data_IF_788797258447
#
_entry.id   IF_788797258447
#
_cell.length_a   1.000
_cell.length_b   1.000
_cell.length_c   1.000
_cell.angle_alpha   90.00
_cell.angle_beta   90.00
_cell.angle_gamma   90.00
#
_symmetry.space_group_name_H-M   'P 1'
#
loop_
_entity.id
_entity.type
_entity.pdbx_description
1 polymer ?
#
# COMPACT_ATOMS: atom_id res chain seq x y z
N UNK A 1 15.60 17.62 4.81
CA UNK A 1 15.40 16.81 3.02
C UNK A 1 16.47 17.12 2.32
N UNK A 2 17.11 16.72 1.36
CA UNK A 2 17.88 16.49 0.49
C UNK A 2 17.26 18.04 -0.59
N UNK A 3 18.38 18.48 -0.56
CA UNK A 3 18.02 19.58 -1.75
C UNK A 3 17.54 19.04 -3.01
N UNK A 4 17.63 18.34 -3.57
CA UNK A 4 16.98 17.79 -4.86
C UNK A 4 16.12 16.53 -5.04
N UNK A 5 14.85 16.77 -4.62
CA UNK A 5 13.50 16.33 -4.32
C UNK A 5 13.01 16.72 -5.80
N UNK A 6 12.75 15.65 -6.65
CA UNK A 6 11.98 16.31 -8.08
C UNK A 6 10.41 15.68 -7.48
N UNK A 7 9.56 17.16 -7.73
CA UNK A 7 8.56 16.46 -7.37
C UNK A 7 7.35 16.07 -8.14
N UNK A 8 6.35 15.10 -7.22
CA UNK A 8 5.53 14.05 -7.48
C UNK A 8 4.28 14.44 -8.21
N UNK A 9 4.31 15.90 -8.11
CA UNK A 9 3.05 16.59 -8.34
C UNK A 9 3.41 17.73 -8.76
N UNK A 10 2.90 18.31 -10.11
CA UNK A 10 2.95 19.61 -10.68
C UNK A 10 1.29 20.14 -11.30
N UNK A 11 1.44 21.40 -10.98
CA UNK A 11 0.09 22.06 -11.87
C UNK A 11 0.75 23.23 -12.91
N UNK A 12 0.37 22.70 -14.36
CA UNK A 12 0.45 22.91 -15.47
C UNK A 12 -0.25 24.50 -15.46
N UNK A 13 0.40 25.71 -15.06
CA UNK A 13 -0.08 26.99 -15.03
C UNK A 13 -0.50 27.21 -16.25
N UNK A 14 -0.47 26.87 -17.57
CA UNK A 14 -1.34 27.47 -18.99
C UNK A 14 -2.43 27.08 -19.07
N UNK A 15 -2.70 25.59 -18.44
CA UNK A 15 -3.76 24.52 -18.61
C UNK A 15 -5.29 25.42 -17.19
N UNK A 16 -3.88 25.76 -16.16
CA UNK A 16 -5.11 25.98 -14.72
C UNK A 16 -5.88 26.94 -15.15
N UNK A 17 -7.13 26.73 -14.50
CA UNK A 17 -8.25 27.78 -14.74
C UNK A 17 -8.23 28.36 -13.69
N UNK A 18 -7.70 28.64 -12.50
CA UNK A 18 -7.75 28.69 -11.45
C UNK A 18 -9.15 29.16 -10.11
N UNK A 19 -9.79 27.97 -10.75
CA UNK A 19 -11.17 28.07 -10.18
C UNK A 19 -11.22 27.44 -8.76
N UNK A 20 -9.81 27.11 -8.12
CA UNK A 20 -9.46 26.61 -6.93
C UNK A 20 -10.04 25.46 -6.33
N UNK A 21 -10.81 24.70 -6.71
CA UNK A 21 -12.13 23.44 -6.70
C UNK A 21 -10.59 22.25 -6.08
N UNK A 22 -9.37 22.38 -6.32
CA UNK A 22 -8.05 21.50 -5.53
C UNK A 22 -7.99 22.13 -4.48
N UNK A 23 -8.08 23.39 -4.50
CA UNK A 23 -8.16 23.63 -3.04
C UNK A 23 -8.93 23.00 -1.97
N UNK A 24 -10.17 23.22 -2.14
CA UNK A 24 -11.12 23.14 -1.50
C UNK A 24 -11.25 21.25 -1.51
N UNK A 25 -10.88 20.72 -1.95
CA UNK A 25 -10.68 19.10 -1.94
C UNK A 25 -9.62 18.87 -1.11
N UNK A 26 -8.50 19.57 -0.61
CA UNK A 26 -7.17 19.13 -0.44
C UNK A 26 -7.31 18.97 1.25
N UNK A 27 -7.24 18.06 1.42
CA UNK A 27 -7.43 17.40 3.09
C UNK A 27 -6.39 17.85 4.04
N UNK A 28 -5.51 18.33 3.46
CA UNK A 28 -3.89 18.32 3.95
C UNK A 28 -3.33 20.00 3.88
N UNK A 29 -4.47 20.41 3.29
CA UNK A 29 -4.35 22.36 3.27
C UNK A 29 -2.64 22.70 2.46
N UNK A 30 -2.41 21.53 1.39
CA UNK A 30 -1.17 21.74 0.50
C UNK A 30 -1.65 22.43 -0.84
N UNK A 31 -2.39 22.81 -1.08
CA UNK A 31 -3.12 24.01 -2.43
C UNK A 31 -3.13 25.37 -1.65
N UNK A 32 -2.84 26.61 -2.25
CA UNK A 32 -2.83 27.92 -2.11
C UNK A 32 -3.22 28.22 -3.24
N UNK A 33 -3.56 29.50 -3.26
CA UNK A 33 -3.62 30.57 -4.24
C UNK A 33 -2.90 31.73 -4.09
N UNK A 34 -1.67 32.02 -4.65
CA UNK A 34 -1.14 33.20 -4.76
C UNK A 34 -1.61 34.36 -6.17
N UNK A 35 -2.16 35.49 -4.69
CA UNK A 35 -3.24 36.78 -5.70
C UNK A 35 -2.07 37.16 -6.05
N UNK A 36 -0.47 37.55 -5.75
CA UNK A 36 0.04 38.50 -6.60
C UNK A 36 1.07 38.00 -7.61
N UNK A 37 1.20 36.48 -7.35
CA UNK A 37 1.40 35.70 -9.00
C UNK A 37 0.96 35.18 -9.47
N UNK A 38 -0.99 35.36 -9.11
CA UNK A 38 -1.87 34.65 -10.42
C UNK A 38 -1.77 33.53 -10.35
N UNK A 39 -0.97 32.47 -9.59
CA UNK A 39 -0.93 31.05 -9.32
C UNK A 39 -1.51 30.38 -8.49
N UNK A 40 -2.08 28.70 -8.96
CA UNK A 40 -2.14 27.85 -7.72
C UNK A 40 -0.91 27.03 -7.75
N UNK A 41 -0.56 26.76 -6.07
CA UNK A 41 0.15 26.73 -6.27
C UNK A 41 0.23 25.37 -5.30
N UNK A 42 1.04 24.02 -4.69
CA UNK A 42 0.90 23.10 -4.07
C UNK A 42 2.49 23.44 -3.30
N UNK A 43 2.22 23.12 -1.71
CA UNK A 43 3.11 22.97 -0.63
C UNK A 43 3.23 21.39 -0.40
N UNK A 44 4.58 21.35 -1.33
CA UNK A 44 4.82 19.66 -1.16
C UNK A 44 5.60 19.28 -0.43
N UNK A 45 5.69 20.34 1.09
CA UNK A 45 5.68 19.41 2.53
C UNK A 45 4.45 18.75 2.99
N UNK A 46 3.17 19.94 2.47
CA UNK A 46 2.02 19.14 3.34
C UNK A 46 1.41 17.76 2.39
N UNK A 47 1.97 18.30 0.82
CA UNK A 47 1.64 17.50 0.00
C UNK A 47 1.78 16.07 0.33
N UNK A 48 0.31 14.99 -0.02
CA UNK A 48 0.42 13.59 0.71
C UNK A 48 0.39 12.41 -0.82
N UNK A 49 0.45 13.51 -1.77
CA UNK A 49 0.27 12.92 -2.94
C UNK A 49 -0.94 11.58 -3.13
N UNK A 50 -2.17 11.78 -2.40
CA UNK A 50 -3.25 11.33 -2.67
C UNK A 50 -4.06 10.89 -3.80
N UNK A 51 -3.66 12.11 -4.52
CA UNK A 51 -4.39 12.04 -5.85
C UNK A 51 -5.92 13.03 -6.56
N UNK A 52 -6.15 13.39 -4.90
CA UNK A 52 -7.53 13.84 -4.76
C UNK A 52 -7.74 15.38 -6.09
N UNK A 53 -6.98 15.90 -5.64
CA UNK A 53 -6.68 17.01 -6.84
C UNK A 53 -6.73 17.11 -7.64
N UNK A 54 -5.97 16.32 -8.86
CA UNK A 54 -5.94 16.13 -10.42
C UNK A 54 -7.42 15.81 -10.64
N UNK A 55 -7.56 14.34 -9.74
CA UNK A 55 -9.22 13.89 -9.86
C UNK A 55 -10.21 14.36 -9.92
N UNK A 56 -10.10 15.86 -9.09
CA UNK A 56 -11.12 16.99 -8.95
C UNK A 56 -10.71 18.06 -10.32
N UNK A 57 -9.64 18.33 -10.74
CA UNK A 57 -9.23 19.58 -11.64
C UNK A 57 -10.13 19.30 -13.27
N UNK A 58 -11.30 20.33 -13.39
CA UNK A 58 -12.33 20.04 -14.51
C UNK A 58 -11.22 20.30 -16.04
N UNK A 59 -9.90 20.84 -15.83
CA UNK A 59 -8.78 20.98 -17.06
C UNK A 59 -8.00 20.28 -16.95
N UNK A 60 -7.85 18.99 -16.02
CA UNK A 60 -6.82 18.18 -16.18
C UNK A 60 -5.27 19.09 -15.87
N UNK A 61 -5.33 20.22 -15.30
CA UNK A 61 -3.89 20.87 -15.08
C UNK A 61 -2.69 20.33 -14.37
N UNK A 62 -3.49 19.37 -13.25
CA UNK A 62 -2.19 18.65 -12.30
C UNK A 62 -1.92 17.18 -12.55
N UNK A 63 -0.79 17.31 -12.66
CA UNK A 63 -0.32 15.96 -13.08
C UNK A 63 0.49 15.43 -11.71
N UNK A 64 0.59 14.07 -11.86
CA UNK A 64 1.32 13.11 -10.71
C UNK A 64 1.91 12.05 -11.53
N UNK A 65 3.32 11.96 -10.93
CA UNK A 65 4.25 10.79 -11.63
C UNK A 65 3.90 9.68 -11.84
N UNK A 66 2.94 9.18 -10.77
CA UNK A 66 2.99 7.43 -10.34
C UNK A 66 0.91 7.44 -10.75
N UNK A 67 0.38 7.87 -11.57
CA UNK A 67 -0.92 7.82 -11.53
C UNK A 67 -1.57 8.54 -12.81
N UNK A 68 -2.09 8.20 -13.89
CA UNK A 68 -2.49 8.02 -14.46
C UNK A 68 -3.74 7.26 -15.00
N UNK A 69 -4.55 8.05 -15.06
CA UNK A 69 -6.12 6.67 -15.41
C UNK A 69 -6.52 6.77 -16.31
N UNK A 70 -5.85 7.10 -17.40
CA UNK A 70 -6.34 6.83 -18.65
C UNK A 70 -5.80 5.08 -19.05
N UNK A 71 -4.14 4.93 -17.78
CA UNK A 71 -3.73 3.79 -18.53
C UNK A 71 -4.29 2.37 -16.98
N UNK A 72 -5.33 3.23 -16.37
CA UNK A 72 -6.34 2.23 -15.23
C UNK A 72 -7.35 1.68 -16.52
N UNK A 73 -7.92 2.91 -17.49
CA UNK A 73 -9.01 2.24 -17.80
C UNK A 73 -8.31 0.83 -18.89
N UNK A 74 -7.11 1.03 -19.26
CA UNK A 74 -6.25 0.25 -20.78
C UNK A 74 -5.94 -1.09 -19.18
N UNK A 75 -5.34 -0.85 -18.31
CA UNK A 75 -5.43 -1.79 -17.45
C UNK A 75 -6.47 -2.64 -17.07
N UNK A 76 -7.85 -1.95 -16.76
CA UNK A 76 -9.24 -3.11 -16.66
C UNK A 76 -9.61 -3.69 -17.95
N UNK A 77 -9.32 -3.30 -19.53
CA UNK A 77 -9.55 -3.90 -20.16
C UNK A 77 -9.01 -4.88 -20.31
N UNK A 78 -7.81 -5.05 -20.30
CA UNK A 78 -6.37 -5.80 -20.65
C UNK A 78 -6.94 -6.94 -19.72
N UNK A 79 -7.27 -6.50 -18.26
CA UNK A 79 -7.50 -7.59 -17.70
C UNK A 79 -9.06 -8.40 -17.38
N UNK A 80 -9.82 -7.97 -18.10
CA UNK A 80 -11.16 -7.72 -18.45
C UNK A 80 -11.35 -9.33 -19.28
N UNK A 81 -10.02 -9.01 -20.49
CA UNK A 81 -10.14 -10.49 -21.24
C UNK A 81 -9.38 -11.54 -21.17
N UNK A 82 -8.65 -11.10 -19.59
CA UNK A 82 -8.02 -12.51 -19.23
C UNK A 82 -8.93 -13.34 -18.06
N UNK A 83 -9.71 -12.51 -17.14
CA UNK A 83 -10.33 -13.22 -16.39
C UNK A 83 -12.03 -13.52 -16.53
N UNK A 84 -11.85 -12.82 -18.12
CA UNK A 84 -13.55 -13.23 -18.69
C UNK A 84 -14.63 -12.35 -17.53
N UNK A 85 -14.70 -11.74 -16.94
CA UNK A 85 -15.62 -10.99 -15.93
C UNK A 85 -15.74 -9.35 -16.37
N UNK A 86 -17.16 -9.47 -16.17
CA UNK A 86 -17.47 -7.84 -16.38
C UNK A 86 -17.97 -6.83 -14.94
N UNK A 87 -17.58 -7.65 -13.90
CA UNK A 87 -17.45 -6.80 -12.97
C UNK A 87 -15.78 -6.39 -12.15
N UNK A 88 -15.96 -5.39 -12.08
CA UNK A 88 -14.50 -4.43 -11.22
C UNK A 88 -14.68 -4.45 -9.75
N UNK A 89 -13.30 -4.74 -9.18
CA UNK A 89 -13.71 -4.14 -7.81
C UNK A 89 -12.81 -3.58 -7.89
N UNK A 90 -12.79 -2.19 -7.53
CA UNK A 90 -12.07 -1.02 -6.86
C UNK A 90 -11.65 -1.52 -5.23
N UNK A 91 -10.23 -1.58 -5.25
CA UNK A 91 -9.98 -1.86 -3.21
C UNK A 91 -8.91 -0.59 -3.27
N UNK A 92 -8.69 0.19 -2.02
CA UNK A 92 -7.53 0.60 -1.75
C UNK A 92 -6.76 0.23 -0.97
N UNK A 93 -5.60 0.33 -1.32
CA UNK A 93 -4.49 -0.27 -0.44
C UNK A 93 -4.39 -0.19 1.07
N UNK A 94 -5.14 0.60 1.80
CA UNK A 94 -5.30 1.49 3.22
C UNK A 94 -6.30 -0.10 3.27
N UNK A 95 -7.26 -0.97 2.64
CA UNK A 95 -8.01 -1.49 2.71
C UNK A 95 -8.28 -2.47 1.83
N UNK A 96 -7.64 -3.79 1.50
CA UNK A 96 -7.58 -4.51 0.54
C UNK A 96 -8.20 -5.89 1.19
N UNK A 97 -9.03 -6.43 1.06
CA UNK A 97 -10.04 -7.16 1.80
C UNK A 97 -9.14 -8.94 0.51
N UNK A 98 -9.16 -9.46 1.45
CA UNK A 98 -8.67 -10.92 0.52
C UNK A 98 -9.78 -11.40 -0.58
N UNK A 99 -9.26 -12.55 -1.43
CA UNK A 99 -9.80 -13.10 -2.36
C UNK A 99 -11.26 -13.42 -1.65
N UNK A 100 -11.26 -14.09 -0.72
CA UNK A 100 -12.78 -14.34 -0.21
C UNK A 100 -13.69 -13.68 0.69
N UNK A 101 -12.58 -12.34 1.12
CA UNK A 101 -13.86 -11.29 1.87
C UNK A 101 -13.94 -10.85 0.25
N UNK A 102 -13.62 -10.13 -0.37
CA UNK A 102 -14.16 -9.57 -1.61
C UNK A 102 -15.31 -10.27 -2.24
N UNK A 103 -15.45 -11.74 -2.37
CA UNK A 103 -16.23 -12.70 -3.02
C UNK A 103 -17.35 -12.63 -1.50
N UNK A 104 -17.60 -12.71 -0.37
CA UNK A 104 -18.28 -12.83 0.64
C UNK A 104 -19.08 -10.98 0.40
N UNK A 105 -18.10 -9.72 0.23
CA UNK A 105 -19.01 -8.69 0.15
C UNK A 105 -19.65 -7.98 -1.33
N UNK A 106 -19.15 -9.20 -2.22
CA UNK A 106 -19.91 -9.21 -3.90
C UNK A 106 -21.15 -10.16 -3.67
N UNK A 107 -21.24 -10.86 -2.49
CA UNK A 107 -22.46 -11.41 -2.34
C UNK A 107 -23.40 -11.17 -1.81
N UNK A 108 -22.93 -9.96 -1.09
CA UNK A 108 -23.68 -9.11 0.36
C UNK A 108 -24.44 -8.31 -1.05
N UNK A 109 -23.47 -7.48 -1.63
CA UNK A 109 -24.12 -6.75 -2.85
C UNK A 109 -24.95 -7.47 -3.89
N UNK A 110 -25.49 -8.66 -3.71
CA UNK A 110 -26.17 -9.62 -4.45
C UNK A 110 -25.99 -9.65 -5.80
N UNK A 111 -24.36 -9.50 -6.05
CA UNK A 111 -23.49 -9.89 -7.18
C UNK A 111 -22.72 -11.08 -7.14
N UNK A 112 -23.29 -12.56 -7.78
CA UNK A 112 -22.76 -13.86 -7.74
C UNK A 112 -22.25 -13.95 -8.84
N UNK A 113 -21.06 -13.81 -8.60
CA UNK A 113 -19.35 -13.55 -9.71
C UNK A 113 -18.59 -14.79 -9.43
N UNK A 114 -18.35 -15.68 -10.54
CA UNK A 114 -17.42 -16.55 -10.66
C UNK A 114 -15.39 -16.50 -10.35
N UNK A 115 -15.37 -14.60 -10.83
CA UNK A 115 -14.73 -14.02 -11.22
C UNK A 115 -14.61 -12.40 -11.08
N UNK A 116 -13.82 -11.83 -11.02
CA UNK A 116 -13.94 -10.19 -11.41
C UNK A 116 -12.55 -9.32 -11.49
N UNK A 117 -12.61 -8.12 -11.82
CA UNK A 117 -11.22 -7.69 -12.29
C UNK A 117 -10.85 -7.11 -11.20
N UNK A 118 -9.81 -7.38 -10.56
CA UNK A 118 -9.02 -6.79 -9.35
C UNK A 118 -8.57 -5.36 -9.75
N UNK A 119 -8.85 -4.28 -9.54
CA UNK A 119 -8.11 -2.67 -9.12
C UNK A 119 -7.66 -2.06 -8.18
N UNK A 120 -6.32 -2.58 -7.74
CA UNK A 120 -6.38 -2.19 -6.47
C UNK A 120 -5.46 -0.47 -6.38
N UNK A 121 -5.90 0.34 -5.53
CA UNK A 121 -5.11 1.63 -5.69
C UNK A 121 -4.56 2.19 -4.38
N UNK A 122 -3.74 3.08 -4.88
CA UNK A 122 -3.46 3.85 -2.82
C UNK A 122 -4.55 4.36 -2.47
N UNK A 123 -5.26 5.28 -3.34
CA UNK A 123 -6.79 5.62 -2.50
C UNK A 123 -7.97 5.32 -3.45
N UNK A 124 -9.13 5.29 -3.16
CA UNK A 124 -10.30 5.59 -4.25
C UNK A 124 -10.27 6.92 -4.19
N UNK A 125 -10.43 7.51 -3.35
CA UNK A 125 -10.25 8.97 -3.47
C UNK A 125 -9.57 9.92 -4.69
N UNK A 126 -8.93 9.47 -5.20
CA UNK A 126 -8.16 9.51 -6.79
C UNK A 126 -9.15 9.32 -8.03
N UNK A 127 -10.17 8.57 -7.92
CA UNK A 127 -10.76 7.87 -8.93
C UNK A 127 -11.91 9.04 -9.40
N UNK A 128 -11.60 9.67 -10.72
CA UNK A 128 -12.86 10.18 -11.10
C UNK A 128 -14.04 10.17 -11.55
N UNK A 129 -14.78 10.47 -11.78
CA UNK A 129 -16.15 10.43 -12.81
C UNK A 129 -15.95 9.67 -13.79
N UNK A 130 -15.39 10.54 -14.67
CA UNK A 130 -14.59 10.18 -16.04
C UNK A 130 -14.46 8.77 -16.23
N UNK A 131 -13.59 8.45 -15.20
CA UNK A 131 -12.96 7.25 -15.02
C UNK A 131 -13.90 5.54 -15.33
N UNK A 132 -14.89 6.30 -14.12
CA UNK A 132 -16.43 5.05 -14.15
C UNK A 132 -17.13 5.10 -15.44
N UNK A 133 -17.34 6.69 -15.71
CA UNK A 133 -17.90 6.49 -17.16
C UNK A 133 -17.25 5.67 -18.39
N UNK A 134 -15.67 6.00 -18.39
CA UNK A 134 -15.39 5.07 -19.57
C UNK A 134 -15.08 3.79 -19.16
N UNK A 135 -15.16 3.48 -17.89
CA UNK A 135 -15.14 1.81 -17.56
C UNK A 135 -16.13 0.85 -18.26
N UNK A 136 -17.75 1.92 -17.65
CA UNK A 136 -18.59 1.10 -17.91
C UNK A 136 -18.82 0.95 -19.29
N UNK A 137 -18.40 1.94 -20.04
CA UNK A 137 -18.74 1.94 -21.83
C UNK A 137 -17.55 0.67 -22.06
N UNK A 138 -16.51 0.74 -21.75
CA UNK A 138 -15.54 -0.17 -22.39
C UNK A 138 -16.26 -1.69 -22.10
N UNK A 139 -17.54 -1.77 -21.30
CA UNK A 139 -17.87 -3.40 -20.83
C UNK A 139 -18.12 -4.12 -19.96
N UNK A 140 -17.76 -3.06 -19.02
CA UNK A 140 -17.75 -3.30 -17.30
C UNK A 140 -19.68 -3.36 -17.27
N UNK A 141 -19.74 -4.08 -16.60
CA UNK A 141 -21.38 -3.71 -15.94
C UNK A 141 -21.49 -3.36 -14.89
N UNK A 142 -20.84 -3.75 -13.47
CA UNK A 142 -20.71 -3.76 -12.38
C UNK A 142 -19.03 -2.97 -12.21
N UNK A 143 -19.17 -1.71 -11.11
CA UNK A 143 -18.06 -1.02 -10.72
C UNK A 143 -18.73 -0.94 -8.80
N UNK A 144 -17.35 -1.92 -8.23
CA UNK A 144 -18.13 -2.21 -6.77
C UNK A 144 -16.65 -1.47 -6.52
N UNK A 145 -16.73 -0.30 -5.55
CA UNK A 145 -15.90 0.72 -4.81
C UNK A 145 -15.79 0.17 -3.77
N UNK A 146 -14.65 -0.61 -2.98
CA UNK A 146 -14.59 -0.93 -1.74
C UNK A 146 -13.62 -0.15 -1.07
N UNK A 147 -13.75 1.21 -0.21
CA UNK A 147 -13.09 2.00 0.69
C UNK A 147 -12.67 1.72 1.76
N UNK A 148 -12.02 2.21 2.35
CA UNK A 148 -12.14 2.54 4.02
C UNK A 148 -13.24 2.65 4.70
N UNK A 149 -13.61 2.94 5.27
CA UNK A 149 -14.46 3.46 6.60
C UNK A 149 -13.90 4.52 7.07
N UNK A 150 -15.00 5.81 7.15
CA UNK A 150 -14.65 6.98 6.85
C UNK A 150 -13.41 7.53 8.09
N UNK A 151 -13.58 6.96 9.52
CA UNK A 151 -12.75 7.04 10.61
C UNK A 151 -11.70 6.76 10.30
N UNK A 152 -11.28 5.84 9.25
CA UNK A 152 -10.17 5.05 9.53
C UNK A 152 -9.47 5.17 7.67
N UNK A 153 -9.94 6.11 6.83
CA UNK A 153 -9.51 6.86 5.70
C UNK A 153 -8.07 7.29 5.80
N UNK A 154 -7.10 6.36 5.34
CA UNK A 154 -5.25 7.09 5.38
C UNK A 154 -5.14 8.10 4.96
N UNK A 155 -5.72 8.32 4.05
CA UNK A 155 -5.96 10.04 3.47
C UNK A 155 -7.12 10.63 3.70
N UNK A 156 -7.24 10.86 5.21
CA UNK A 156 -8.29 11.52 6.11
C UNK A 156 -9.65 12.22 5.35
N UNK A 157 -9.54 12.08 4.18
CA UNK A 157 -10.83 12.46 3.59
C UNK A 157 -11.35 12.13 2.60
N UNK A 158 -10.35 10.71 1.97
CA UNK A 158 -10.34 10.32 0.26
C UNK A 158 -11.51 9.68 0.58
N UNK A 159 -11.96 9.02 1.16
CA UNK A 159 -13.26 7.89 1.15
C UNK A 159 -14.39 9.23 1.34
N UNK A 160 -14.72 9.57 2.09
CA UNK A 160 -15.85 10.66 2.04
C UNK A 160 -15.67 12.12 0.71
N UNK A 161 -14.44 11.94 0.37
CA UNK A 161 -14.74 12.61 -0.71
C UNK A 161 -15.09 12.12 -2.06
N UNK A 162 -14.43 10.36 -2.48
CA UNK A 162 -14.80 9.54 -3.22
C UNK A 162 -16.29 9.31 -2.92
N UNK A 163 -16.96 9.22 -2.25
CA UNK A 163 -17.98 8.53 -2.01
C UNK A 163 -19.19 9.70 -2.22
N UNK A 164 -19.07 10.65 -1.90
CA UNK A 164 -19.93 12.10 -2.31
C UNK A 164 -19.66 11.93 -4.07
N UNK A 165 -18.70 11.84 -4.38
CA UNK A 165 -18.62 11.92 -6.20
C UNK A 165 -19.08 10.32 -6.51
N UNK A 166 -19.30 9.30 -6.01
CA UNK A 166 -19.93 8.42 -6.54
C UNK A 166 -21.43 8.19 -6.50
N UNK A 167 -21.79 8.52 -5.52
CA UNK A 167 -22.99 8.57 -5.28
C UNK A 167 -24.02 10.02 -6.24
N UNK A 168 -23.17 11.10 -6.45
CA UNK A 168 -23.76 12.19 -7.23
C UNK A 168 -23.67 11.16 -9.00
N UNK A 169 -22.46 10.50 -9.14
CA UNK A 169 -22.03 9.83 -10.47
C UNK A 169 -23.04 9.31 -11.02
N UNK A 170 -23.68 8.07 -9.77
CA UNK A 170 -24.78 6.97 -9.69
C UNK A 170 -26.01 7.46 -9.90
N UNK A 171 -26.69 8.98 -9.68
CA UNK A 171 -27.65 9.84 -10.13
C UNK A 171 -27.66 10.24 -11.59
N UNK A 172 -26.30 10.88 -12.13
CA UNK A 172 -25.90 11.04 -13.72
C UNK A 172 -26.40 9.50 -14.07
N UNK A 173 -25.67 8.66 -14.23
CA UNK A 173 -25.85 7.23 -14.33
C UNK A 173 -27.09 6.77 -14.73
N UNK A 174 -28.32 6.69 -13.82
CA UNK A 174 -29.93 6.49 -13.50
C UNK A 174 -30.48 6.89 -15.02
N UNK A 175 -29.66 9.03 -14.80
CA UNK A 175 -30.13 9.99 -16.07
C UNK A 175 -30.11 9.56 -17.53
N UNK A 176 -28.77 8.52 -18.22
CA UNK A 176 -28.32 7.60 -19.09
C UNK A 176 -28.75 7.03 -19.39
N UNK A 177 -29.41 6.16 -18.47
CA UNK A 177 -30.41 4.91 -18.44
C UNK A 177 -29.41 3.33 -18.70
N UNK A 178 -28.26 3.53 -17.27
CA UNK A 178 -27.33 2.71 -16.72
C UNK A 178 -28.38 1.81 -15.84
N UNK A 179 -27.56 0.77 -15.74
CA UNK A 179 -28.23 0.27 -14.16
C UNK A 179 -28.30 0.84 -13.25
N UNK A 180 -29.13 1.00 -11.79
CA UNK A 180 -29.02 1.63 -10.72
C UNK A 180 -27.67 1.13 -9.85
N UNK A 181 -27.73 -0.27 -10.49
CA UNK A 181 -26.68 -1.14 -10.05
C UNK A 181 -25.39 -1.30 -10.25
N UNK A 182 -24.74 -0.68 -11.42
CA UNK A 182 -23.73 -0.54 -12.09
C UNK A 182 -22.56 -0.22 -11.55
N UNK A 183 -22.91 0.97 -10.32
CA UNK A 183 -21.94 1.29 -9.78
C UNK A 183 -22.53 1.35 -8.09
N UNK A 184 -21.49 0.65 -7.41
CA UNK A 184 -21.78 0.07 -5.63
C UNK A 184 -20.56 0.41 -4.99
N UNK A 185 -20.63 1.12 -4.08
CA UNK A 185 -19.78 1.61 -3.01
C UNK A 185 -19.78 1.06 -1.24
N UNK A 186 -18.76 0.38 -1.41
CA UNK A 186 -18.99 -0.64 0.22
C UNK A 186 -18.07 0.16 0.96
N UNK A 187 -18.30 0.02 2.14
CA UNK A 187 -17.48 1.27 3.42
C UNK A 187 -17.03 -0.62 4.09
N UNK A 188 -15.90 -0.40 4.39
CA UNK A 188 -15.14 -2.16 4.49
C UNK A 188 -13.94 -1.69 5.53
N UNK A 189 -13.69 -2.06 6.53
CA UNK A 189 -12.10 -2.45 7.59
C UNK A 189 -12.76 -3.87 8.01
N UNK A 190 -11.11 -4.67 7.56
CA UNK A 190 -10.90 -5.96 8.09
C UNK A 190 -10.59 -5.82 9.59
N UNK A 191 -10.94 -6.87 10.18
CA UNK A 191 -11.08 -6.97 11.83
C UNK A 191 -9.96 -8.06 12.47
N UNK A 192 -9.22 -7.39 13.08
CA UNK A 192 -8.10 -8.74 13.98
C UNK A 192 -9.02 -9.63 14.61
N UNK A 193 -9.09 -10.97 14.71
CA UNK A 193 -9.88 -12.00 15.55
C UNK A 193 -8.89 -12.73 16.14
N UNK A 194 -9.15 -13.20 17.25
CA UNK A 194 -8.59 -14.46 18.22
C UNK A 194 -8.47 -15.74 17.89
N UNK A 195 -7.75 -16.58 17.63
CA UNK A 195 -7.98 -17.90 17.99
C UNK A 195 -7.38 -18.23 19.40
N UNK A 196 -8.73 -18.04 20.75
CA UNK A 196 -8.75 -18.17 21.78
C UNK A 196 -7.80 -19.33 22.71
N UNK A 197 -7.95 -20.25 21.83
CA UNK A 197 -7.09 -20.97 22.33
C UNK A 197 -5.25 -21.20 22.01
N UNK A 198 -5.22 -20.42 20.97
CA UNK A 198 -3.19 -20.62 21.68
C UNK A 198 -3.06 -19.22 21.81
N UNK A 199 -4.02 -18.04 22.65
CA UNK A 199 -3.42 -16.98 23.02
C UNK A 199 -2.84 -17.20 24.66
N UNK A 200 -1.51 -16.39 24.84
CA UNK A 200 -1.16 -16.78 26.50
C UNK A 200 -1.52 -15.67 27.31
N UNK A 201 -2.40 -14.91 26.71
CA UNK A 201 -2.28 -13.30 27.12
C UNK A 201 -1.07 -12.41 27.63
N UNK A 202 0.04 -11.96 26.86
CA UNK A 202 1.04 -11.68 26.77
C UNK A 202 0.78 -9.64 26.68
N UNK A 203 -0.44 -9.99 26.12
CA UNK A 203 -0.39 -8.23 26.02
C UNK A 203 0.33 -7.39 25.04
N UNK A 204 1.72 -8.31 24.05
CA UNK A 204 2.19 -7.87 23.27
C UNK A 204 1.16 -6.87 21.99
N UNK A 205 0.04 -7.46 21.71
CA UNK A 205 -1.02 -7.04 21.16
C UNK A 205 -1.41 -5.91 21.40
N UNK A 206 -1.69 -5.06 22.65
CA UNK A 206 -1.92 -4.22 23.45
C UNK A 206 -1.12 -3.32 22.51
N UNK A 207 0.40 -3.45 22.79
CA UNK A 207 0.97 -2.34 23.50
C UNK A 207 1.73 -1.94 21.85
N UNK A 208 1.12 -2.75 20.64
CA UNK A 208 1.83 -2.54 19.51
C UNK A 208 0.89 -1.64 18.68
N UNK A 209 -0.68 -1.96 19.33
CA UNK A 209 -1.94 -1.54 18.60
C UNK A 209 -1.84 0.45 18.39
N UNK A 210 -2.27 0.67 17.28
CA UNK A 210 -1.78 2.59 16.83
C UNK A 210 -2.88 2.95 17.44
N UNK A 211 -4.40 2.27 17.10
CA UNK A 211 -5.35 2.45 17.42
C UNK A 211 -6.41 2.40 18.81
N UNK A 212 -5.63 2.05 19.46
CA UNK A 212 -6.12 1.75 21.13
C UNK A 212 -6.98 0.76 20.77
N UNK A 213 -7.36 -0.14 20.16
CA UNK A 213 -8.55 -0.88 19.71
C UNK A 213 -8.30 -2.44 20.26
N UNK A 214 -7.27 -2.48 21.36
CA UNK A 214 -7.25 -3.85 21.93
C UNK A 214 -7.02 -3.37 22.70
N UNK A 215 -7.65 -4.23 24.11
CA UNK A 215 -7.44 -3.69 25.69
C UNK A 215 -6.83 -4.78 26.32
N UNK A 216 -5.85 -5.14 27.40
CA UNK A 216 -6.17 -5.96 28.20
C UNK A 216 -6.73 -6.63 29.18
N UNK A 217 -6.72 -7.71 29.02
CA UNK A 217 -7.61 -8.14 29.86
C UNK A 217 -7.12 -9.36 31.72
N UNK A 218 -7.16 -9.16 32.60
CA UNK A 218 -6.99 -9.66 33.67
C UNK A 218 -6.55 -11.28 33.89
N UNK A 219 -5.31 -11.99 33.33
CA UNK A 219 -5.51 -13.21 32.75
C UNK A 219 -6.24 -14.11 31.67
N UNK A 220 -6.02 -13.29 31.02
CA UNK A 220 -7.32 -13.53 29.64
C UNK A 220 -7.02 -13.37 28.52
N UNK A 221 -7.28 -13.69 27.33
CA UNK A 221 -7.01 -13.33 26.00
C UNK A 221 -7.82 -11.52 25.73
N UNK A 222 -6.76 -10.84 25.39
CA UNK A 222 -7.18 -8.97 25.49
C UNK A 222 -8.53 -9.30 24.50
N UNK A 223 -9.38 -8.27 24.38
CA UNK A 223 -10.55 -7.63 24.30
C UNK A 223 -10.13 -6.88 22.60
N UNK A 224 -10.32 -7.19 21.63
CA UNK A 224 -10.37 -6.39 20.26
C UNK A 224 -12.09 -5.36 20.59
N UNK A 225 -11.67 -4.04 20.18
CA UNK A 225 -13.13 -3.06 20.12
C UNK A 225 -12.62 -3.25 18.66
N UNK A 226 -14.00 -4.05 18.41
CA UNK A 226 -14.07 -3.47 16.55
C UNK A 226 -14.50 -2.69 16.27
N UNK A 227 -15.07 -1.28 16.45
CA UNK A 227 -15.21 -0.25 16.29
C UNK A 227 -14.33 0.97 16.08
N UNK A 228 -13.02 0.17 16.42
CA UNK A 228 -11.49 0.82 16.68
C UNK A 228 -10.56 0.79 15.63
N UNK A 229 -10.98 -0.99 15.44
CA UNK A 229 -10.11 -1.92 14.84
C UNK A 229 -10.16 -1.66 13.58
N UNK A 230 -8.73 -1.27 13.17
CA UNK A 230 -8.50 -1.01 11.50
C UNK A 230 -7.90 -1.95 10.10
N UNK A 231 -8.38 -3.36 11.06
CA UNK A 231 -7.57 -3.62 10.11
C UNK A 231 -5.67 -3.84 10.14
N UNK A 232 -4.81 -2.85 10.67
CA UNK A 232 -3.83 -2.60 10.06
C UNK A 232 -2.81 -3.73 9.99
N UNK A 233 -2.85 -4.66 10.93
CA UNK A 233 -1.92 -6.21 11.01
C UNK A 233 -0.94 -6.06 12.37
N UNK A 234 -0.52 -4.81 12.69
CA UNK A 234 0.14 -4.86 14.03
C UNK A 234 0.14 -5.47 14.91
N UNK A 235 -0.44 -5.85 15.23
CA UNK A 235 -0.92 -7.00 16.21
C UNK A 235 -0.43 -8.62 15.99
N UNK A 236 -1.22 -9.02 14.81
CA UNK A 236 -0.85 -10.22 14.31
C UNK A 236 0.28 -10.32 13.54
N UNK A 237 1.45 -9.39 13.37
CA UNK A 237 2.98 -10.08 13.10
C UNK A 237 3.62 -9.91 14.64
N UNK A 238 3.35 -8.99 15.81
CA UNK A 238 3.96 -9.27 17.04
C UNK A 238 3.55 -10.50 17.48
N UNK A 239 2.51 -11.41 17.38
CA UNK A 239 1.96 -12.36 18.01
C UNK A 239 2.89 -13.41 17.77
N UNK A 240 3.48 -14.02 18.85
CA UNK A 240 4.62 -14.69 18.66
C UNK A 240 3.79 -16.37 18.73
N UNK A 241 2.54 -16.13 19.08
CA UNK A 241 1.84 -17.51 18.95
C UNK A 241 0.93 -17.76 17.95
N UNK A 242 0.73 -16.54 16.64
CA UNK A 242 -0.14 -16.61 15.98
C UNK A 242 -1.82 -16.59 16.47
N UNK A 243 -1.75 -16.17 17.36
CA UNK A 243 -3.17 -16.58 17.82
C UNK A 243 -4.04 -15.22 17.40
N UNK A 244 -3.39 -14.12 17.42
CA UNK A 244 -4.52 -13.30 16.41
C UNK A 244 -3.94 -13.28 14.82
N UNK A 245 -4.79 -12.74 14.32
CA UNK A 245 -5.15 -12.66 12.49
C UNK A 245 -5.67 -11.83 12.01
N UNK A 246 -5.65 -11.13 11.39
CA UNK A 246 -6.31 -10.18 10.42
C UNK A 246 -6.53 -10.99 9.03
N UNK A 247 -7.67 -11.42 8.65
CA UNK A 247 -8.27 -11.89 7.08
C UNK A 247 -7.13 -11.36 6.43
N UNK A 248 -6.76 -12.25 5.46
CA UNK A 248 -5.78 -11.41 4.08
C UNK A 248 -4.57 -11.23 4.55
N UNK A 249 -4.32 -11.43 5.94
CA UNK A 249 -2.59 -11.08 6.29
C UNK A 249 -2.09 -12.96 6.81
N UNK A 250 -2.73 -13.41 6.44
CA UNK A 250 -2.09 -15.21 6.68
C UNK A 250 -0.79 -15.47 5.87
N UNK A 251 0.30 -15.12 7.83
CA UNK A 251 1.51 -15.15 7.94
C UNK A 251 2.25 -16.64 7.11
N UNK A 252 1.21 -17.55 7.07
CA UNK A 252 1.83 -18.57 6.60
C UNK A 252 2.32 -18.95 5.26
N UNK A 253 2.31 -17.40 4.45
CA UNK A 253 2.42 -17.58 2.94
C UNK A 253 3.84 -16.46 2.54
N UNK A 254 3.93 -16.13 3.61
CA UNK A 254 5.32 -14.58 3.43
C UNK A 254 6.55 -15.17 3.13
N UNK A 255 6.78 -16.14 4.57
CA UNK A 255 8.73 -17.14 4.51
C UNK A 255 8.36 -17.79 3.10
N UNK A 256 7.23 -18.54 2.79
CA UNK A 256 7.37 -19.75 1.94
C UNK A 256 7.21 -18.78 0.23
N UNK A 257 6.66 -17.79 0.43
CA UNK A 257 6.42 -17.20 -0.94
C UNK A 257 8.19 -16.41 -1.18
N UNK A 258 9.19 -15.61 -0.70
CA UNK A 258 10.14 -15.40 -0.84
C UNK A 258 11.13 -16.29 -0.46
N UNK A 259 11.05 -17.48 0.07
CA UNK A 259 11.39 -18.44 -0.01
C UNK A 259 11.56 -19.26 -1.40
N UNK A 260 10.70 -19.53 -1.78
CA UNK A 260 10.01 -19.83 -3.06
C UNK A 260 11.10 -19.13 -4.38
N UNK A 261 10.91 -18.09 -3.91
CA UNK A 261 11.86 -16.83 -5.11
C UNK A 261 12.54 -16.55 -4.68
N UNK A 262 13.20 -16.73 -3.56
CA UNK A 262 15.00 -17.17 -3.46
C UNK A 262 15.64 -18.22 -4.60
N UNK A 263 15.16 -19.23 -4.30
CA UNK A 263 15.13 -20.50 -4.47
C UNK A 263 15.23 -20.15 -6.21
N UNK A 264 13.90 -19.91 -6.61
CA UNK A 264 13.81 -19.79 -8.04
C UNK A 264 15.48 -18.62 -8.65
N UNK A 265 15.02 -17.33 -8.36
CA UNK A 265 16.19 -16.44 -8.58
C UNK A 265 17.58 -16.67 -8.34
N UNK A 266 18.00 -17.75 -7.36
CA UNK A 266 19.36 -18.54 -7.68
C UNK A 266 19.28 -19.30 -8.82
N UNK A 267 18.46 -20.25 -9.41
CA UNK A 267 18.61 -21.32 -10.00
C UNK A 267 18.81 -20.86 -11.75
N UNK A 268 17.80 -19.59 -11.56
CA UNK A 268 18.24 -18.83 -12.97
C UNK A 268 19.03 -17.72 -13.40
N UNK A 269 19.73 -17.29 -11.97
CA UNK A 269 20.84 -15.98 -12.93
C UNK A 269 21.97 -16.52 -11.35
N UNK A 270 23.53 -15.96 -11.99
CA UNK A 270 24.32 -16.14 -11.66
C UNK A 270 24.23 -14.15 -10.81
N UNK A 271 23.94 -13.79 -11.33
CA UNK A 271 23.47 -12.32 -10.08
C UNK A 271 23.11 -12.04 -9.07
N UNK A 272 23.41 -11.15 -7.87
CA UNK A 272 22.94 -11.22 -6.28
C UNK A 272 21.21 -11.10 -6.34
N UNK A 273 20.58 -12.21 -5.81
CA UNK A 273 19.49 -12.14 -5.65
C UNK A 273 18.80 -11.46 -4.70
N UNK A 274 18.39 -9.96 -4.63
CA UNK A 274 17.59 -9.24 -3.69
C UNK A 274 16.39 -9.24 -3.47
N UNK A 275 16.10 -8.96 -1.91
CA UNK A 275 14.93 -8.97 -1.33
C UNK A 275 14.53 -7.47 -1.23
N UNK A 276 13.80 -6.93 -1.62
CA UNK A 276 13.26 -5.43 -1.22
C UNK A 276 11.40 -5.54 0.10
N UNK A 277 11.60 -5.52 1.04
CA UNK A 277 10.18 -5.17 1.52
C UNK A 277 10.28 -3.72 1.58
N UNK A 278 8.81 -3.57 1.79
CA UNK A 278 8.29 -2.03 0.92
C UNK A 278 7.15 -1.51 1.60
N UNK A 279 7.62 -0.16 2.17
CA UNK A 279 6.58 -0.07 3.25
C UNK A 279 5.04 0.60 1.79
N UNK A 280 3.42 -0.14 1.89
CA UNK A 280 2.86 0.43 1.16
C UNK A 280 2.53 2.20 0.91
N UNK A 281 2.99 2.76 1.67
CA UNK A 281 2.81 3.92 1.63
C UNK A 281 4.07 5.14 1.18
N UNK A 282 5.45 4.27 0.97
CA UNK A 282 6.41 5.02 1.14
C UNK A 282 6.82 5.37 -0.80
N UNK A 283 6.55 3.84 -1.36
CA UNK A 283 7.15 4.54 -2.56
C UNK A 283 6.23 3.49 -3.51
N UNK A 284 5.59 4.21 -4.22
CA UNK A 284 4.33 3.85 -5.32
C UNK A 284 4.93 3.25 -6.97
N UNK A 285 6.04 3.81 -7.22
CA UNK A 285 6.30 3.15 -8.26
C UNK A 285 6.95 1.41 -8.29
N UNK A 286 8.03 1.36 -7.38
CA UNK A 286 8.36 -0.06 -7.48
C UNK A 286 6.93 -1.08 -6.67
N UNK A 287 5.98 -0.50 -6.22
CA UNK A 287 4.61 -1.44 -6.22
C UNK A 287 3.63 -1.58 -7.05
N UNK A 288 3.70 -0.23 -7.74
CA UNK A 288 2.79 -0.96 -8.81
C UNK A 288 3.72 -1.30 -10.52
N UNK A 289 4.55 -0.91 -10.82
CA UNK A 289 5.18 -1.57 -11.71
C UNK A 289 7.09 -1.48 -11.08
N UNK A 290 6.88 -3.08 -10.49
CA UNK A 290 8.32 -3.91 -10.05
C UNK A 290 9.18 -3.90 -10.93
N UNK A 291 8.89 -4.57 -12.24
CA UNK A 291 9.63 -4.62 -13.70
C UNK A 291 10.91 -3.31 -14.05
N UNK A 292 9.35 -2.19 -14.25
CA UNK A 292 10.28 -1.17 -14.90
C UNK A 292 11.06 -0.14 -13.37
N UNK A 293 10.92 -0.49 -11.99
CA UNK A 293 11.71 0.19 -11.10
C UNK A 293 12.93 -0.69 -10.80
N UNK A 294 12.72 -2.03 -11.02
CA UNK A 294 14.23 -3.16 -10.84
C UNK A 294 15.05 -3.45 -12.02
N UNK A 295 14.62 -2.51 -13.36
CA UNK A 295 15.16 -2.41 -13.98
C UNK A 295 15.90 -4.22 -15.04
N UNK A 296 14.93 -5.12 -14.85
CA UNK A 296 15.47 -6.65 -15.04
C UNK A 296 16.42 -6.98 -14.60
N UNK A 297 16.83 -6.17 -12.77
CA UNK A 297 17.87 -6.99 -12.28
C UNK A 297 17.47 -8.27 -11.10
N UNK A 298 17.75 -9.10 -10.90
CA UNK A 298 17.35 -10.30 -9.97
C UNK A 298 17.18 -9.81 -8.77
N UNK A 299 15.74 -8.61 -8.38
CA UNK A 299 15.49 -8.02 -7.55
C UNK A 299 14.01 -8.81 -7.07
N UNK A 300 13.24 -8.91 -6.08
CA UNK A 300 11.63 -8.51 -5.74
C UNK A 300 11.74 -7.93 -4.88
N UNK A 301 10.51 -7.32 -5.35
CA UNK A 301 9.69 -6.12 -4.07
C UNK A 301 8.18 -6.77 -3.32
N UNK A 302 8.43 -7.18 -1.75
CA UNK A 302 7.64 -7.46 -1.21
C UNK A 302 6.70 -6.04 -0.84
N UNK A 303 5.56 -5.90 -0.77
CA UNK A 303 4.71 -5.06 -0.06
C UNK A 303 4.41 -5.32 1.09
N UNK A 304 5.17 -4.65 2.13
CA UNK A 304 4.81 -4.80 3.68
C UNK A 304 3.75 -3.61 4.26
N UNK A 305 2.50 -3.70 4.98
CA UNK A 305 1.45 -2.68 5.07
C UNK A 305 2.54 -1.68 5.79
N UNK A 306 2.97 -2.13 6.53
CA UNK A 306 3.92 -1.16 7.24
C UNK A 306 5.03 -1.91 8.09
N UNK A 307 6.08 -1.01 8.37
CA UNK A 307 7.72 -1.60 9.18
C UNK A 307 6.77 -1.58 10.51
N UNK A 308 6.02 -0.74 10.91
CA UNK A 308 5.46 -0.64 12.37
C UNK A 308 4.88 -2.57 13.23
N UNK A 309 4.45 -3.57 12.20
CA UNK A 309 4.86 -4.52 11.98
C UNK A 309 5.55 -5.49 11.88
N UNK A 310 6.23 -4.90 10.84
CA UNK A 310 7.18 -5.84 10.33
C UNK A 310 8.39 -6.53 11.38
N UNK A 311 8.50 -7.73 11.85
CA UNK A 311 9.52 -8.66 12.48
C UNK A 311 10.76 -8.24 11.99
N UNK A 312 11.79 -7.96 12.87
CA UNK A 312 12.93 -8.15 12.09
C UNK A 312 13.18 -9.57 11.72
N UNK A 313 13.17 -10.57 12.38
CA UNK A 313 13.43 -12.37 12.15
C UNK A 313 13.44 -12.22 10.56
N UNK A 314 12.06 -11.69 9.76
CA UNK A 314 12.09 -11.30 8.45
C UNK A 314 13.16 -11.67 7.33
N UNK A 315 14.12 -10.17 8.13
CA UNK A 315 15.46 -10.09 7.22
C UNK A 315 16.11 -11.37 7.18
N UNK A 316 16.39 -11.89 8.80
CA UNK A 316 17.27 -12.89 8.98
C UNK A 316 16.88 -14.11 8.38
N UNK A 317 15.58 -14.57 8.43
CA UNK A 317 15.28 -15.60 7.37
C UNK A 317 15.21 -15.19 6.41
N UNK A 318 14.81 -14.03 5.50
CA UNK A 318 15.40 -14.11 3.83
C UNK A 318 17.07 -14.04 3.47
N UNK A 319 17.77 -13.57 4.80
CA UNK A 319 19.03 -13.98 3.76
C UNK A 319 19.14 -15.91 3.85
N UNK A 320 19.59 -16.00 5.09
CA UNK A 320 19.04 -17.96 5.06
C UNK A 320 18.68 -18.43 3.86
N UNK A 321 17.04 -18.65 3.60
CA UNK A 321 16.36 -19.15 2.83
C UNK A 321 17.50 -18.41 0.92
N UNK A 322 18.30 -17.17 1.37
CA UNK A 322 19.35 -17.07 0.20
C UNK A 322 19.73 -16.25 -0.48
N UNK A 323 18.64 -15.19 0.21
CA UNK A 323 19.11 -13.34 -0.59
C UNK A 323 20.03 -13.34 -0.05
N UNK A 324 21.37 -12.36 -1.26
CA UNK A 324 22.37 -12.11 -0.98
C UNK A 324 22.15 -10.42 -0.19
N UNK A 325 21.38 -9.76 -0.69
CA UNK A 325 20.87 -8.58 0.35
C UNK A 325 19.47 -8.42 0.46
N UNK A 326 19.25 -7.53 1.94
CA UNK A 326 17.82 -7.36 2.19
C UNK A 326 17.79 -5.82 2.06
N UNK A 327 17.07 -5.34 1.71
CA UNK A 327 16.33 -3.96 1.32
C UNK A 327 15.09 -3.80 2.23
N UNK A 328 15.29 -2.67 3.19
CA UNK A 328 13.82 -1.84 3.71
C UNK A 328 13.35 -0.87 3.25
N UNK A 329 12.23 -0.35 2.67
CA UNK A 329 11.70 0.41 2.15
C UNK A 329 10.52 1.46 3.22
N UNK A 330 11.18 2.37 3.98
CA UNK A 330 10.36 2.96 4.96
C UNK A 330 10.00 4.55 4.47
N UNK A 331 8.75 4.97 4.89
CA UNK A 331 8.19 6.10 5.34
C UNK A 331 9.36 7.27 5.72
N UNK A 332 9.49 8.48 5.09
CA UNK A 332 9.89 9.33 6.08
C UNK A 332 9.19 9.90 7.12
N UNK A 333 9.38 10.34 7.85
CA UNK A 333 8.85 11.03 9.05
C UNK A 333 7.36 11.37 9.00
N UNK A 334 7.45 12.73 8.21
CA UNK A 334 6.34 13.38 8.24
C UNK A 334 5.41 12.86 7.06
N UNK A 335 5.46 11.13 6.40
CA UNK A 335 4.70 10.84 5.24
C UNK A 335 4.04 9.63 5.85
N UNK A 336 4.64 8.98 7.34
CA UNK A 336 3.86 8.42 7.90
C UNK A 336 2.23 7.94 8.31
N UNK A 337 2.11 7.02 7.14
CA UNK A 337 0.53 7.12 7.94
C UNK A 337 -0.56 6.24 8.87
N UNK A 338 0.45 5.79 9.84
CA UNK A 338 0.60 4.76 10.82
C UNK A 338 0.74 5.41 12.18
N UNK A 339 1.25 6.75 12.37
CA UNK A 339 1.67 7.42 13.50
C UNK A 339 2.95 6.58 13.94
N UNK A 340 4.48 6.90 14.32
CA UNK A 340 5.35 6.15 14.83
C UNK A 340 6.02 4.75 14.34
N UNK A 341 5.29 4.60 13.02
CA UNK A 341 5.37 3.17 12.61
C UNK A 341 6.81 3.43 11.99
N UNK A 342 7.68 4.48 11.37
CA UNK A 342 9.16 4.34 10.81
C UNK A 342 10.01 4.03 12.39
N UNK A 343 9.60 4.86 13.40
CA UNK A 343 10.12 5.05 14.58
C UNK A 343 10.15 4.21 14.91
N UNK A 344 9.07 3.52 15.26
CA UNK A 344 9.02 1.91 15.30
C UNK A 344 9.83 0.39 14.67
N UNK A 345 9.80 0.86 13.63
CA UNK A 345 11.32 0.31 12.78
C UNK A 345 12.72 0.39 12.66
N UNK A 346 12.75 1.84 12.89
CA UNK A 346 14.13 2.15 13.64
C UNK A 346 14.55 1.76 14.83
N UNK A 347 13.60 1.58 16.17
CA UNK A 347 14.19 1.18 17.29
C UNK A 347 13.94 -0.59 16.94
N UNK A 348 13.12 -1.19 16.26
CA UNK A 348 13.43 -2.77 15.80
C UNK A 348 14.89 -3.15 15.13
N UNK A 349 15.01 -1.93 14.47
CA UNK A 349 16.29 -2.22 13.44
C UNK A 349 17.56 -2.13 14.25
N UNK A 350 17.35 -1.47 15.12
CA UNK A 350 19.06 -1.43 16.11
C UNK A 350 19.58 -2.68 16.98
N UNK A 351 18.10 -3.65 17.28
CA UNK A 351 18.40 -5.31 18.00
C UNK A 351 18.69 -5.76 16.52
N UNK A 352 17.99 -5.94 15.33
CA UNK A 352 18.22 -6.29 14.18
C UNK A 352 19.84 -6.13 13.64
N UNK A 353 20.35 -4.89 13.69
CA UNK A 353 21.65 -4.81 13.71
C UNK A 353 22.55 -5.57 14.10
N UNK A 354 22.27 -5.20 15.32
CA UNK A 354 23.27 -6.33 16.73
C UNK A 354 23.35 -8.11 16.35
N UNK A 355 22.70 -8.60 15.85
CA UNK A 355 22.20 -10.13 15.74
C UNK A 355 22.79 -10.41 14.36
N UNK A 356 22.56 -9.29 13.02
CA UNK A 356 23.36 -9.39 12.00
C UNK A 356 24.72 -9.07 12.09
N UNK A 357 24.98 -8.53 12.99
CA UNK A 357 26.71 -7.78 12.96
C UNK A 357 27.18 -9.35 13.85
N UNK A 358 26.75 -9.65 14.53
CA UNK A 358 27.13 -11.29 15.04
C UNK A 358 27.25 -12.59 14.15
N UNK A 359 26.11 -12.40 13.29
CA UNK A 359 26.15 -13.53 12.03
C UNK A 359 26.95 -12.64 10.82
N UNK A 360 28.05 -11.83 10.85
CA UNK A 360 28.76 -11.48 9.75
C UNK A 360 27.52 -11.08 8.65
N UNK A 361 26.44 -10.90 8.56
CA UNK A 361 25.12 -10.36 7.76
C UNK A 361 25.08 -8.99 7.57
N UNK A 362 25.81 -7.90 8.49
CA UNK A 362 25.35 -6.57 8.79
C UNK A 362 25.05 -6.07 6.95
N UNK A 363 26.04 -6.46 6.68
CA UNK A 363 27.04 -5.26 5.15
C UNK A 363 25.25 -5.39 3.78
N UNK A 364 24.78 -7.10 4.43
CA UNK A 364 24.33 -7.21 3.36
C UNK A 364 22.23 -6.49 3.50
N UNK A 365 22.50 -5.73 4.70
CA UNK A 365 20.77 -5.26 5.02
C UNK A 365 21.36 -3.79 5.17
N UNK A 366 20.54 -3.04 4.32
CA UNK A 366 19.93 -2.03 4.72
C UNK A 366 18.93 -1.30 4.72
N UNK A 367 18.15 -0.30 5.59
CA UNK A 367 16.85 0.13 5.76
C UNK A 367 17.18 1.88 4.58
N UNK A 368 16.26 2.06 4.18
CA UNK A 368 15.99 3.51 3.42
C UNK A 368 14.35 4.22 3.53
N UNK A 369 14.84 4.70 3.95
CA UNK A 369 13.68 6.29 4.03
C UNK A 369 13.38 6.85 2.70
N UNK A 370 12.28 7.21 2.23
CA UNK A 370 11.71 7.29 1.13
C UNK A 370 10.21 8.31 1.32
N UNK A 371 10.04 8.91 0.71
CA UNK A 371 9.45 10.13 0.50
C UNK A 371 8.35 9.44 -0.82
N UNK A 372 6.86 9.56 -0.74
CA UNK A 372 6.01 9.54 -2.07
C UNK A 372 5.87 10.60 -2.46
N UNK A 373 6.68 11.56 -1.99
CA UNK A 373 6.83 13.62 -2.74
C UNK A 373 7.99 13.64 -3.95
N UNK A 374 9.26 12.24 -3.58
CA UNK A 374 9.83 12.50 -4.25
C UNK A 374 10.38 11.41 -5.10
N UNK A 375 9.75 12.20 -6.74
CA UNK A 375 10.42 11.08 -7.90
C UNK A 375 11.81 10.68 -7.96
N UNK A 376 11.64 9.08 -8.58
CA UNK A 376 12.87 8.91 -8.65
C UNK A 376 13.94 8.41 -7.64
N UNK A 377 13.64 8.77 -6.58
CA UNK A 377 14.55 8.24 -5.18
C UNK A 377 15.03 6.51 -4.96
N UNK A 378 13.63 5.87 -5.30
CA UNK A 378 13.71 4.38 -5.16
C UNK A 378 14.81 3.59 -6.37
N UNK A 379 14.56 4.02 -7.36
CA UNK A 379 15.57 3.57 -8.35
C UNK A 379 17.17 4.14 -7.82
N UNK A 380 17.54 5.09 -7.48
CA UNK A 380 18.93 5.65 -7.25
C UNK A 380 19.64 4.80 -5.64
N UNK A 381 18.53 5.19 -5.04
CA UNK A 381 18.95 4.02 -3.80
C UNK A 381 18.79 2.66 -4.02
N UNK A 382 18.16 1.18 -5.00
CA UNK A 382 18.25 0.57 -4.97
C UNK A 382 19.72 0.50 -5.81
N UNK A 383 19.96 0.92 -6.97
CA UNK A 383 20.55 0.56 -7.57
C UNK A 383 22.42 0.80 -7.03
N UNK A 384 22.31 1.89 -6.07
CA UNK A 384 23.34 1.85 -5.29
C UNK A 384 23.63 0.81 -4.09
N UNK A 385 22.39 0.36 -3.44
CA UNK A 385 22.41 -1.05 -2.83
C UNK A 385 22.44 -2.36 -3.56
N UNK A 386 22.23 -2.10 -5.00
CA UNK A 386 22.22 -3.39 -5.36
C UNK A 386 24.05 -3.53 -6.26
N UNK A 387 24.12 -2.62 -6.21
CA UNK A 387 25.87 -2.70 -6.97
C UNK A 387 26.48 -3.08 -4.88
N UNK A 388 26.27 -2.28 -4.06
CA UNK A 388 27.16 -2.61 -3.01
C UNK A 388 27.20 -3.97 -2.26
N UNK A 389 25.46 -5.02 -3.05
CA UNK A 389 25.60 -6.66 -2.71
C UNK A 389 26.22 -7.35 -3.57
N UNK A 390 26.36 -6.70 -4.66
CA UNK A 390 27.04 -7.24 -5.76
C UNK A 390 28.71 -7.13 -6.05
N UNK A 391 29.26 -6.48 -5.00
CA UNK A 391 30.54 -6.50 -5.02
C UNK A 391 30.70 -7.07 -3.40
N UNK A 392 30.05 -7.57 -2.87
CA UNK A 392 29.97 -8.25 -1.42
C UNK A 392 30.36 -10.09 -2.11
N UNK A 393 30.81 -11.10 -1.20
CA UNK A 393 31.21 -12.37 -1.93
C UNK A 393 29.68 -13.36 -1.64
N UNK A 394 29.42 -14.13 -2.13
CA UNK A 394 28.11 -14.63 -2.10
C UNK A 394 27.86 -15.39 -0.78
N UNK A 395 26.56 -15.35 -0.17
CA UNK A 395 25.96 -15.21 1.07
C UNK A 395 26.34 -16.67 1.37
N UNK A 396 27.13 -17.39 1.89
CA UNK A 396 27.17 -18.78 2.71
C UNK A 396 26.00 -18.94 2.91
N UNK A 397 24.65 -20.07 2.76
CA UNK A 397 23.66 -20.25 3.16
C UNK A 397 23.99 -20.74 4.69
N UNK A 398 24.20 -20.37 5.89
CA UNK A 398 24.30 -20.99 7.42
C UNK A 398 23.19 -21.71 7.02
N UNK A 399 23.16 -23.01 6.79
CA UNK A 399 22.06 -24.07 7.35
C UNK A 399 21.89 -24.23 8.69
N UNK A 400 20.83 -23.38 8.87
CA UNK A 400 20.70 -23.62 10.30
C UNK A 400 20.21 -25.26 10.78
N UNK A 401 21.09 -26.03 11.30
CA UNK A 401 20.51 -27.19 11.91
C UNK A 401 19.26 -27.15 13.00
N UNK A 402 18.62 -27.06 12.83
CA UNK A 402 16.99 -27.42 13.25
C UNK A 402 17.62 -28.59 14.74
N UNK A 403 17.87 -28.13 16.06
CA UNK A 403 17.99 -28.61 17.28
C UNK A 403 16.93 -28.58 17.84
#
# INVERSE_FOLDING_TARGET
>A
MSEKCLAAIEINQDLCSRCRVCYSVCPYEAIKYDADADKVEIDIQKCQVCGICPSACPVAAIEVAYYDYDHLVDYVDCVRKKVDSDTLVLMCRGNSPSTCEVEEILADQGLSVESYIPLRLPCSGRIPTDFIFKTLNSGVKNIVSVQCEDDFCRYKEGTKINTRRLQLSKNVLKQLGFDENALKVVKFSRKAVYKTEECVGCDKCVFICPYDAIKAEPFSTPTIIYEDCVGCGACALVCPHQAIEVKGYEFENVLQRYGQAAATMKAHSNTPAVLVFSCQWSEFSALDDPDSALKGKNAMVLEVPCFKGMDPVHVVNALQCGFDGVMGVVCAADDCKLSEGRDTAERNLSVLKDVLKKLNLLDRFEMFELSPRCEGEFKSKFESFYKKIAALPKCAVVKAEAK
#
